data_IF_254433755574
#
_entry.id   IF_254433755574
#
_cell.length_a   1.000
_cell.length_b   1.000
_cell.length_c   1.000
_cell.angle_alpha   90.00
_cell.angle_beta   90.00
_cell.angle_gamma   90.00
#
_symmetry.space_group_name_H-M   'P 1'
#
loop_
_entity.id
_entity.type
_entity.pdbx_description
1 polymer ?
#
# COMPACT_ATOMS: atom_id res chain seq x y z
N UNK A 1 -5.70 -32.16 18.35
CA UNK A 1 -7.11 -32.36 18.69
C UNK A 1 -6.71 -30.50 18.89
N UNK A 2 -5.99 -29.93 19.95
CA UNK A 2 -5.68 -28.80 20.00
C UNK A 2 -5.12 -27.80 19.28
N UNK A 3 -3.92 -28.90 19.21
CA UNK A 3 -2.63 -28.57 18.38
C UNK A 3 -2.57 -28.37 16.48
N UNK A 4 -4.17 -29.27 16.05
CA UNK A 4 -4.43 -29.61 14.88
C UNK A 4 -5.34 -27.82 14.53
N UNK A 5 -5.98 -27.44 15.79
CA UNK A 5 -7.26 -26.31 15.33
C UNK A 5 -5.96 -25.07 15.46
N UNK A 6 -5.20 -25.22 16.05
CA UNK A 6 -4.39 -23.97 15.91
C UNK A 6 -3.85 -23.57 14.24
N UNK A 7 -2.72 -25.43 14.28
CA UNK A 7 -2.14 -25.40 12.47
C UNK A 7 -3.64 -24.70 11.90
N UNK A 8 -4.29 -25.19 11.34
CA UNK A 8 -5.43 -25.00 10.63
C UNK A 8 -5.92 -23.15 10.33
N UNK A 9 -5.97 -22.62 11.77
CA UNK A 9 -6.23 -21.32 12.24
C UNK A 9 -5.07 -20.43 11.55
N UNK A 10 -3.49 -20.95 11.34
CA UNK A 10 -2.55 -20.09 11.28
C UNK A 10 -2.44 -20.21 9.86
N UNK A 11 -2.73 -21.55 9.50
CA UNK A 11 -3.03 -21.83 7.66
C UNK A 11 -4.22 -20.66 7.34
N UNK A 12 -5.24 -20.47 7.60
CA UNK A 12 -5.97 -19.67 7.38
C UNK A 12 -5.39 -18.21 7.58
N UNK A 13 -4.73 -17.88 8.43
CA UNK A 13 -4.33 -16.79 8.45
C UNK A 13 -3.34 -16.52 7.54
N UNK A 14 -2.49 -17.07 7.53
CA UNK A 14 -1.11 -16.74 6.13
C UNK A 14 -1.80 -16.94 4.77
N UNK A 15 -2.98 -17.94 4.82
CA UNK A 15 -3.38 -17.60 3.27
C UNK A 15 -4.13 -16.59 2.97
N UNK A 16 -4.92 -15.97 3.94
CA UNK A 16 -5.86 -14.36 3.96
C UNK A 16 -4.12 -13.50 3.87
N UNK A 17 -3.35 -13.21 4.56
CA UNK A 17 -2.19 -12.66 4.40
C UNK A 17 -1.37 -12.47 2.94
N UNK A 18 -0.96 -14.05 2.09
CA UNK A 18 -0.90 -14.16 1.06
C UNK A 18 -2.15 -13.82 0.17
N UNK A 19 -2.93 -13.58 0.21
CA UNK A 19 -3.94 -12.88 -0.80
C UNK A 19 -4.38 -11.21 -0.63
N UNK A 20 -3.29 -10.66 0.38
CA UNK A 20 -3.85 -9.09 0.61
C UNK A 20 -2.50 -8.63 -0.64
N UNK A 21 -3.18 -7.27 -1.25
CA UNK A 21 -2.34 -6.67 -2.27
C UNK A 21 -1.40 -6.23 -1.99
N UNK A 22 -0.41 -6.73 -2.56
CA UNK A 22 1.02 -5.74 -1.93
C UNK A 22 1.36 -4.35 -2.93
N UNK A 23 0.76 -4.20 -3.59
CA UNK A 23 0.06 -2.91 -4.01
C UNK A 23 -0.98 -1.87 -4.20
N UNK A 24 -0.79 -1.10 -3.87
CA UNK A 24 -1.67 -0.16 -3.75
C UNK A 24 -1.88 0.88 -4.48
N UNK A 25 -3.13 1.17 -5.35
CA UNK A 25 -3.50 1.98 -6.04
C UNK A 25 -3.25 4.09 -5.49
N UNK A 26 -2.58 4.78 -6.42
CA UNK A 26 -2.55 6.20 -5.89
C UNK A 26 -3.79 6.06 -6.73
N UNK A 27 -4.87 6.44 -5.67
CA UNK A 27 -6.68 7.13 -5.61
C UNK A 27 -6.20 8.72 -5.39
N UNK A 28 -7.28 9.39 -5.46
CA UNK A 28 -7.92 10.47 -5.26
C UNK A 28 -7.87 10.46 -3.64
N UNK A 29 -8.64 9.56 -3.50
CA UNK A 29 -8.90 9.59 -1.93
C UNK A 29 -7.76 9.30 -1.09
N UNK A 30 -6.83 8.68 -1.42
CA UNK A 30 -5.65 8.30 -0.45
C UNK A 30 -4.99 9.57 -0.78
N UNK A 31 -4.82 10.17 -1.89
CA UNK A 31 -4.17 11.57 -1.73
C UNK A 31 -4.68 12.65 -0.91
N UNK A 32 -6.25 12.42 -0.45
CA UNK A 32 -7.19 13.48 0.42
C UNK A 32 -6.38 12.58 1.66
N UNK A 33 -6.47 11.79 2.16
CA UNK A 33 -6.18 11.30 3.17
C UNK A 33 -4.59 11.66 3.55
N UNK A 34 -4.09 11.61 2.34
CA UNK A 34 -2.53 12.05 2.97
C UNK A 34 -2.49 13.90 3.09
N UNK A 35 -3.09 14.67 3.53
CA UNK A 35 -3.27 15.60 3.48
C UNK A 35 -2.92 16.58 1.50
N UNK A 36 -3.03 15.91 0.42
CA UNK A 36 -2.59 16.40 -0.90
C UNK A 36 -3.79 16.69 -1.48
N UNK A 37 -3.89 18.05 -2.03
CA UNK A 37 -5.11 18.71 -2.94
C UNK A 37 -5.67 18.05 -4.39
N UNK A 38 -4.57 16.69 -4.94
CA UNK A 38 -4.33 16.10 -6.21
C UNK A 38 -3.71 14.98 -5.98
N UNK A 39 -3.88 14.13 -6.85
CA UNK A 39 -3.28 12.81 -7.10
C UNK A 39 -1.99 13.12 -7.47
N UNK A 40 -2.03 14.17 -8.65
CA UNK A 40 -0.38 14.47 -9.06
C UNK A 40 0.79 14.84 -7.79
N UNK A 41 0.26 15.63 -7.00
CA UNK A 41 1.24 16.54 -5.69
C UNK A 41 1.81 14.77 -4.61
N UNK A 42 0.58 14.15 -4.62
CA UNK A 42 1.54 12.81 -3.89
C UNK A 42 1.57 12.49 -4.91
N UNK A 43 1.89 11.98 -6.32
CA UNK A 43 2.57 11.01 -7.25
C UNK A 43 3.64 11.42 -7.12
N UNK A 44 4.32 13.23 -7.45
CA UNK A 44 5.55 14.11 -7.94
C UNK A 44 6.35 13.81 -6.42
N UNK A 45 5.60 13.40 -5.24
CA UNK A 45 6.02 13.20 -3.74
C UNK A 45 7.06 12.02 -3.80
N UNK A 46 5.58 10.71 -4.16
CA UNK A 46 6.23 9.80 -4.16
C UNK A 46 7.40 9.38 -4.96
N UNK A 47 7.50 10.06 -5.92
CA UNK A 47 8.38 9.91 -7.24
C UNK A 47 10.27 10.40 -7.10
N UNK A 48 9.81 11.53 -6.27
CA UNK A 48 11.24 11.75 -5.28
C UNK A 48 11.57 11.32 -4.18
N UNK A 49 10.52 10.52 -3.62
CA UNK A 49 11.33 10.19 -2.26
C UNK A 49 10.86 8.72 -1.98
N UNK A 50 10.30 7.91 -2.59
CA UNK A 50 10.37 6.75 -2.48
C UNK A 50 11.35 5.62 -3.22
N UNK A 51 11.69 4.39 -3.03
CA UNK A 51 12.82 4.05 -3.79
C UNK A 51 11.78 3.73 -5.63
N UNK A 52 12.74 3.66 -6.33
CA UNK A 52 11.88 3.22 -7.59
C UNK A 52 11.18 1.86 -7.67
N UNK A 53 11.78 0.87 -6.75
CA UNK A 53 11.28 -0.52 -6.72
C UNK A 53 9.97 -0.62 -6.04
N UNK A 54 9.80 0.73 -5.46
CA UNK A 54 8.38 0.56 -4.35
C UNK A 54 7.20 1.44 -4.69
N UNK A 55 7.47 1.87 -5.98
CA UNK A 55 6.57 3.53 -6.84
C UNK A 55 6.84 2.76 -7.94
N UNK A 56 5.49 2.19 -8.90
CA UNK A 56 5.43 1.85 -10.46
C UNK A 56 4.19 1.99 -10.58
N UNK A 57 4.14 2.27 -11.98
CA UNK A 57 3.45 2.56 -13.20
C UNK A 57 2.86 1.35 -13.74
N UNK A 58 1.52 0.51 -13.68
CA UNK A 58 1.17 -0.20 -14.19
C UNK A 58 -0.37 -0.01 -14.88
N UNK A 59 -0.07 0.23 -16.54
CA UNK A 59 -1.22 0.81 -16.75
C UNK A 59 -1.16 2.14 -16.45
N UNK A 60 -2.62 2.30 -16.45
CA UNK A 60 -2.72 3.94 -16.31
C UNK A 60 -2.85 4.59 -15.04
N UNK A 61 -2.05 4.01 -14.02
CA UNK A 61 -2.12 3.50 -12.46
C UNK A 61 -0.94 3.77 -11.99
N UNK A 62 -0.41 4.63 -11.20
CA UNK A 62 0.21 4.56 -10.00
C UNK A 62 -0.04 3.70 -9.15
N UNK A 63 1.17 2.84 -8.56
CA UNK A 63 1.27 2.41 -7.61
C UNK A 63 2.15 1.92 -6.48
N UNK A 64 1.75 2.23 -5.02
CA UNK A 64 2.75 2.02 -3.97
C UNK A 64 2.88 0.49 -3.25
N UNK A 65 3.62 0.31 -3.12
CA UNK A 65 4.26 -0.87 -2.92
C UNK A 65 3.75 -0.81 -0.80
N UNK A 66 3.23 -1.54 -0.30
CA UNK A 66 2.49 -1.98 0.67
C UNK A 66 3.55 -1.35 1.93
N UNK A 67 4.94 -2.34 1.59
CA UNK A 67 6.16 -1.68 2.95
C UNK A 67 6.35 -0.41 2.76
N UNK A 68 6.58 0.80 1.78
CA UNK A 68 6.65 1.53 2.19
C UNK A 68 5.57 3.15 2.39
N UNK A 69 4.34 2.32 2.39
CA UNK A 69 2.87 3.20 2.82
C UNK A 69 2.86 3.99 4.28
N UNK A 70 3.58 3.44 5.20
CA UNK A 70 3.94 4.18 6.10
C UNK A 70 4.74 5.30 6.61
N UNK A 71 5.57 5.63 4.95
CA UNK A 71 6.50 6.15 4.51
C UNK A 71 6.05 7.60 4.00
N UNK A 72 4.95 7.17 3.22
CA UNK A 72 4.01 8.64 2.74
C UNK A 72 3.89 9.69 3.18
N UNK A 73 4.52 10.89 3.26
CA UNK A 73 3.80 11.49 3.97
C UNK A 73 2.29 12.09 3.84
N UNK A 74 1.80 12.42 5.30
CA UNK A 74 0.68 12.68 5.68
C UNK A 74 1.24 14.16 5.71
N UNK A 75 0.59 15.03 5.19
CA UNK A 75 0.56 16.68 5.64
C UNK A 75 -0.70 16.91 6.71
N UNK A 76 -0.86 17.48 7.97
CA UNK A 76 -1.84 17.69 8.72
C UNK A 76 -2.23 18.77 7.77
N UNK A 77 -3.67 18.00 8.01
CA UNK A 77 -4.97 18.74 7.39
C UNK A 77 -5.26 19.52 8.16
#
# INVERSE_FOLDING_TARGET
MLLDQINTKLDEILSIHQNLPTWIPLSKRYAEECGYKTIDGLRKWCYNNLPPEKFEKHGKNWYIHVSVVNQVKRKTV
#
